data_IF_601298598317
#
_entry.id   IF_601298598317
#
_cell.length_a   1.000
_cell.length_b   1.000
_cell.length_c   1.000
_cell.angle_alpha   90.00
_cell.angle_beta   90.00
_cell.angle_gamma   90.00
#
_symmetry.space_group_name_H-M   'P 1'
#
loop_
_entity.id
_entity.type
_entity.pdbx_description
1 polymer ?
#
# COMPACT_ATOMS: atom_id res chain seq x y z
N UNK A 1 -7.96 4.85 8.86
CA UNK A 1 -7.41 6.37 7.67
C UNK A 1 -6.15 5.18 7.19
N UNK A 2 -6.35 5.56 5.46
CA UNK A 2 -5.00 5.02 4.73
C UNK A 2 -3.74 5.59 5.15
N UNK A 3 -3.91 6.70 4.95
CA UNK A 3 -2.87 8.09 5.05
C UNK A 3 -2.27 7.55 6.96
N UNK A 4 -2.70 7.78 7.97
CA UNK A 4 -2.05 7.56 8.76
C UNK A 4 -1.65 5.72 9.32
N UNK A 5 -2.38 4.91 8.43
CA UNK A 5 -1.64 3.57 8.30
C UNK A 5 -0.24 3.31 7.69
N UNK A 6 -0.46 3.97 6.35
CA UNK A 6 1.20 4.68 5.92
C UNK A 6 2.04 5.04 6.60
N UNK A 7 1.71 6.03 7.00
CA UNK A 7 2.75 6.87 8.30
C UNK A 7 3.54 5.21 9.25
N UNK A 8 2.60 4.92 9.77
CA UNK A 8 3.15 4.19 10.49
C UNK A 8 4.15 3.00 10.01
N UNK A 9 3.44 2.84 8.63
CA UNK A 9 4.48 1.85 7.97
C UNK A 9 6.02 2.36 7.45
N UNK A 10 5.80 3.88 7.48
CA UNK A 10 6.99 4.62 6.80
C UNK A 10 6.59 4.67 5.13
N UNK A 11 5.45 4.47 4.83
CA UNK A 11 5.76 4.32 3.88
C UNK A 11 4.67 5.70 2.84
N UNK A 12 4.32 6.44 3.75
CA UNK A 12 3.36 7.30 3.44
C UNK A 12 3.47 7.93 2.13
N UNK A 13 4.82 8.13 1.51
CA UNK A 13 5.39 8.49 -0.42
C UNK A 13 4.13 7.85 -0.89
N UNK A 14 3.16 7.07 -0.68
CA UNK A 14 2.63 6.52 -1.36
C UNK A 14 1.27 6.76 -1.24
N UNK A 15 1.03 7.73 -0.22
CA UNK A 15 -0.40 8.07 0.46
C UNK A 15 -1.37 8.38 -1.07
N UNK A 16 -0.82 9.30 -1.94
CA UNK A 16 -1.60 9.78 -3.31
C UNK A 16 -2.04 8.77 -4.09
N UNK A 17 -1.56 7.77 -4.05
CA UNK A 17 -1.56 6.35 -4.55
C UNK A 17 -3.33 5.76 -4.04
N UNK A 18 -2.90 5.55 -2.86
CA UNK A 18 -4.03 4.80 -2.16
C UNK A 18 -5.19 6.37 -1.24
N UNK A 19 -5.05 7.65 -1.83
CA UNK A 19 -6.38 8.44 -1.39
C UNK A 19 -7.83 8.31 -2.29
N UNK A 20 -7.74 7.66 -2.98
CA UNK A 20 -8.97 7.60 -3.36
C UNK A 20 -9.45 5.68 -3.10
N UNK A 21 -8.61 5.31 -2.88
CA UNK A 21 -9.03 3.65 -2.33
C UNK A 21 -9.19 3.55 -1.07
N UNK A 22 -10.14 2.71 -0.62
CA UNK A 22 -10.16 2.51 0.96
C UNK A 22 -9.60 1.46 1.11
N UNK A 23 -9.71 1.36 2.40
CA UNK A 23 -8.61 -0.04 3.31
C UNK A 23 -9.05 -0.97 3.30
N UNK A 24 -10.48 -1.41 2.82
CA UNK A 24 -10.99 -2.79 2.70
C UNK A 24 -10.55 -3.43 1.39
N UNK A 25 -10.38 -2.29 0.15
CA UNK A 25 -9.89 -2.82 -0.98
C UNK A 25 -8.30 -3.05 -1.03
N UNK A 26 -7.28 -2.70 -0.10
CA UNK A 26 -5.82 -2.54 0.06
C UNK A 26 -5.58 -3.81 0.35
N UNK A 27 -6.48 -4.65 1.36
CA UNK A 27 -6.40 -5.90 1.59
C UNK A 27 -6.59 -6.93 0.74
N UNK A 28 -7.44 -6.57 -0.73
CA UNK A 28 -7.33 -7.85 -1.54
C UNK A 28 -6.05 -6.98 -2.81
N UNK A 29 -5.61 -6.20 -2.69
CA UNK A 29 -4.40 -6.16 -3.58
C UNK A 29 -3.11 -7.02 -3.53
N UNK A 30 -2.64 -7.20 -4.88
CA UNK A 30 -1.64 -8.25 -5.35
C UNK A 30 -0.07 -7.65 -5.45
N UNK A 31 0.68 -8.35 -5.20
CA UNK A 31 1.85 -7.68 -5.41
C UNK A 31 1.92 -6.75 -7.25
N UNK A 32 1.66 -7.31 -8.70
CA UNK A 32 1.55 -6.92 -9.94
C UNK A 32 0.58 -5.84 -9.39
N UNK A 33 -0.79 -5.85 -8.91
CA UNK A 33 -1.40 -4.70 -8.62
C UNK A 33 -1.09 -3.41 -7.90
N UNK A 34 -0.06 -3.53 -7.18
CA UNK A 34 0.73 -2.55 -6.31
C UNK A 34 1.68 -2.35 -7.25
N UNK A 35 2.45 -3.22 -7.76
CA UNK A 35 3.27 -2.43 -9.22
C UNK A 35 2.71 -1.67 -10.21
N UNK A 36 1.89 -2.11 -10.86
CA UNK A 36 0.91 -1.50 -11.85
C UNK A 36 0.34 0.24 -11.22
N UNK A 37 0.20 -0.15 -9.98
CA UNK A 37 -0.50 1.76 -8.93
C UNK A 37 0.98 2.22 -8.81
N UNK A 38 2.11 1.65 -9.20
CA UNK A 38 3.84 3.01 -8.98
C UNK A 38 4.05 2.28 -7.75
N UNK A 39 3.91 1.18 -7.36
CA UNK A 39 4.93 0.48 -6.22
C UNK A 39 6.14 -0.12 -6.34
N UNK A 40 6.99 0.57 -7.34
CA UNK A 40 7.39 -0.40 -7.90
C UNK A 40 8.80 -0.95 -7.28
N UNK A 41 8.97 -0.57 -5.95
CA UNK A 41 9.75 -0.98 -4.91
C UNK A 41 9.72 -2.12 -4.14
N UNK A 42 9.59 -3.41 -4.82
CA UNK A 42 9.86 -4.45 -3.92
C UNK A 42 9.69 -4.69 -2.27
N UNK A 43 10.39 -4.25 -1.74
CA UNK A 43 10.60 -4.24 0.11
C UNK A 43 9.03 -3.07 0.32
N UNK A 44 8.65 -2.05 -0.87
CA UNK A 44 7.56 -1.66 0.12
C UNK A 44 6.66 -2.35 -0.41
N UNK A 45 6.40 -3.60 -1.63
CA UNK A 45 5.02 -3.97 -2.15
C UNK A 45 4.97 -5.27 -0.74
N UNK A 46 5.94 -6.22 -0.61
CA UNK A 46 6.30 -7.16 0.27
C UNK A 46 5.96 -6.29 1.59
N UNK A 47 6.28 -5.05 2.12
CA UNK A 47 5.68 -4.60 3.61
C UNK A 47 3.95 -4.24 3.62
N UNK A 48 3.96 -4.01 2.35
CA UNK A 48 2.61 -3.69 2.74
C UNK A 48 1.68 -4.94 2.55
N UNK A 49 1.72 -5.91 1.75
CA UNK A 49 1.17 -7.31 2.11
C UNK A 49 1.38 -8.36 2.89
N UNK A 50 2.72 -8.10 3.76
CA UNK A 50 2.85 -8.83 5.21
C UNK A 50 2.13 -7.89 6.51
N UNK A 51 1.83 -6.59 6.25
CA UNK A 51 0.60 -6.03 7.24
C UNK A 51 -0.88 -6.89 7.11
N UNK A 52 -0.74 -7.47 6.19
CA UNK A 52 -2.66 -8.18 6.03
C UNK A 52 -2.25 -9.71 5.93
N UNK A 53 -1.52 -9.99 6.81
CA UNK A 53 -0.86 -11.55 6.91
C UNK A 53 -1.40 -11.53 8.49
#
# INVERSE_FOLDING_TARGET
DVPAWLRSLRLHKYSPIFEKMNWKSMIYLTDEQLEAMGVSALGARRKMLKVFD
#
